data_IF_102943442413
#
_entry.id   IF_102943442413
#
_cell.length_a   1.000
_cell.length_b   1.000
_cell.length_c   1.000
_cell.angle_alpha   90.00
_cell.angle_beta   90.00
_cell.angle_gamma   90.00
#
_symmetry.space_group_name_H-M   'P 1'
#
loop_
_entity.id
_entity.type
_entity.pdbx_description
1 polymer ?
#
# COMPACT_ATOMS: atom_id res chain seq x y z
N UNK A 1 -16.59 -5.61 12.99
CA UNK A 1 -16.29 -6.86 13.60
C UNK A 1 -14.46 -7.25 14.39
N UNK A 2 -13.97 -7.14 13.19
CA UNK A 2 -12.26 -7.10 12.98
C UNK A 2 -11.61 -5.91 14.10
N UNK A 3 -12.02 -4.57 14.10
CA UNK A 3 -11.38 -4.12 15.02
C UNK A 3 -11.84 -4.52 16.52
N UNK A 4 -13.15 -4.55 16.64
CA UNK A 4 -13.66 -5.60 18.00
C UNK A 4 -12.34 -6.49 18.56
N UNK A 5 -12.06 -7.24 17.66
CA UNK A 5 -11.37 -8.41 17.70
C UNK A 5 -9.66 -8.12 18.27
N UNK A 6 -9.31 -6.99 17.06
CA UNK A 6 -8.18 -6.53 17.27
C UNK A 6 -7.66 -5.53 18.71
N UNK A 7 -8.92 -5.06 19.28
CA UNK A 7 -8.82 -4.30 20.40
C UNK A 7 -9.10 -5.18 21.61
N UNK A 8 -9.27 -6.24 21.64
CA UNK A 8 -9.49 -7.53 22.37
C UNK A 8 -8.02 -7.27 23.24
N UNK A 9 -8.22 -7.30 24.92
CA UNK A 9 -6.90 -7.77 25.30
C UNK A 9 -6.20 -6.39 26.19
N UNK A 10 -5.62 -7.07 26.76
CA UNK A 10 -5.14 -5.67 27.98
C UNK A 10 -3.85 -4.82 27.27
N UNK A 11 -3.80 -4.11 27.64
CA UNK A 11 -3.31 -2.55 27.40
C UNK A 11 -1.23 -2.84 27.76
N UNK A 12 -0.27 -2.91 27.01
CA UNK A 12 0.27 -3.37 26.62
C UNK A 12 1.30 -2.14 27.22
N UNK A 13 2.51 -2.33 28.24
CA UNK A 13 3.13 -1.14 28.68
C UNK A 13 3.67 -0.82 27.60
N UNK A 14 4.32 0.60 27.80
CA UNK A 14 5.12 1.46 26.97
C UNK A 14 6.75 0.78 26.29
N UNK A 15 7.13 -0.09 27.45
CA UNK A 15 8.43 -0.79 27.89
C UNK A 15 8.46 -2.10 26.80
N UNK A 16 7.12 -2.76 26.91
CA UNK A 16 6.92 -4.00 26.33
C UNK A 16 7.05 -3.55 24.74
N UNK A 17 6.18 -2.25 24.07
CA UNK A 17 5.95 -2.03 23.08
C UNK A 17 7.63 -1.88 22.09
N UNK A 18 8.38 -1.04 22.70
CA UNK A 18 9.56 -0.49 22.31
C UNK A 18 10.36 -1.54 22.36
N UNK A 19 10.66 -2.72 23.25
CA UNK A 19 11.36 -3.63 22.89
C UNK A 19 10.78 -4.84 21.90
N UNK A 20 9.93 -4.74 21.88
CA UNK A 20 9.59 -6.14 20.60
C UNK A 20 9.50 -4.99 19.49
N UNK A 21 9.58 -3.74 19.27
CA UNK A 21 10.09 -2.94 18.47
C UNK A 21 11.31 -2.89 17.88
N UNK A 22 12.00 -2.96 18.94
CA UNK A 22 13.43 -2.99 19.15
C UNK A 22 14.17 -4.63 17.82
N UNK A 23 13.51 -5.14 18.62
CA UNK A 23 14.23 -6.92 18.52
C UNK A 23 13.81 -6.84 17.14
N UNK A 24 12.32 -6.19 16.69
CA UNK A 24 12.08 -6.41 15.07
C UNK A 24 12.70 -5.59 14.40
N UNK A 25 13.25 -4.62 14.84
CA UNK A 25 14.09 -3.75 13.86
C UNK A 25 15.67 -4.35 14.02
N UNK A 26 15.97 -4.76 15.05
CA UNK A 26 16.90 -5.74 14.97
C UNK A 26 17.41 -6.91 14.19
N UNK A 27 16.17 -7.63 14.36
CA UNK A 27 15.69 -8.84 13.42
C UNK A 27 15.94 -8.48 11.72
N UNK A 28 15.18 -7.16 11.08
CA UNK A 28 15.29 -6.88 10.02
C UNK A 28 16.59 -6.37 9.92
N UNK A 29 17.56 -5.77 10.42
CA UNK A 29 18.95 -5.10 9.99
C UNK A 29 19.60 -6.47 9.95
N UNK A 30 19.60 -7.50 10.85
CA UNK A 30 20.25 -8.70 10.86
C UNK A 30 19.85 -9.54 9.47
N UNK A 31 18.75 -9.56 8.69
CA UNK A 31 18.33 -10.53 7.80
C UNK A 31 19.13 -9.67 6.60
N UNK A 32 18.64 -8.52 6.45
CA UNK A 32 19.03 -7.04 5.87
C UNK A 32 20.81 -7.69 5.15
N UNK A 33 21.51 -7.67 6.49
CA UNK A 33 23.05 -7.64 6.20
C UNK A 33 23.34 -9.21 5.75
N UNK A 34 22.39 -10.07 6.45
CA UNK A 34 22.91 -11.64 5.62
C UNK A 34 21.66 -11.94 4.48
N UNK A 35 20.78 -10.93 3.65
CA UNK A 35 20.70 -11.12 2.52
C UNK A 35 20.49 -12.36 1.37
N UNK A 36 21.77 -11.79 1.19
CA UNK A 36 22.30 -12.39 0.01
C UNK A 36 22.63 -14.16 0.06
N UNK A 37 23.08 -14.19 1.90
CA UNK A 37 23.62 -15.51 1.75
C UNK A 37 21.86 -16.51 2.09
N UNK A 38 20.79 -15.71 2.76
CA UNK A 38 19.90 -16.48 3.18
C UNK A 38 19.02 -16.40 2.19
N UNK A 39 18.93 -15.82 0.90
CA UNK A 39 17.40 -15.07 0.13
C UNK A 39 17.84 -15.99 -1.10
N UNK A 40 17.21 -16.34 -1.48
CA UNK A 40 17.64 -16.48 -3.63
C UNK A 40 17.59 -15.11 -4.33
N UNK A 41 18.16 -15.46 -5.54
CA UNK A 41 19.17 -14.57 -6.08
C UNK A 41 17.61 -13.60 -6.77
N UNK A 42 17.01 -14.57 -7.26
CA UNK A 42 16.08 -13.81 -8.06
C UNK A 42 15.25 -12.83 -7.09
N UNK A 43 15.03 -12.28 -5.84
CA UNK A 43 14.25 -11.49 -4.93
C UNK A 43 15.43 -9.91 -5.30
N UNK A 44 16.82 -10.19 -5.46
CA UNK A 44 17.28 -8.61 -5.84
C UNK A 44 17.47 -8.75 -7.43
N UNK A 45 16.64 -9.15 -8.47
CA UNK A 45 16.38 -8.84 -9.54
C UNK A 45 16.13 -7.00 -10.04
N UNK A 46 15.18 -6.56 -9.18
CA UNK A 46 15.31 -5.00 -8.94
C UNK A 46 16.19 -4.66 -8.74
N UNK A 47 16.44 -4.79 -7.64
CA UNK A 47 18.09 -4.08 -7.01
C UNK A 47 19.31 -4.25 -8.09
N UNK A 48 19.42 -5.31 -8.39
CA UNK A 48 20.21 -5.57 -9.64
C UNK A 48 20.49 -4.44 -10.75
N UNK A 49 19.07 -4.36 -11.30
CA UNK A 49 18.57 -3.45 -12.59
C UNK A 49 19.02 -2.07 -12.04
N UNK A 50 18.80 -1.43 -10.53
CA UNK A 50 18.92 -0.27 -9.84
C UNK A 50 20.48 0.05 -9.85
N UNK A 51 21.37 -1.00 -9.45
CA UNK A 51 22.65 -1.44 -9.47
C UNK A 51 23.23 -1.15 -10.85
N UNK A 52 23.22 -1.78 -11.20
CA UNK A 52 23.96 -1.22 -13.31
C UNK A 52 23.14 -0.11 -13.45
N UNK A 53 22.26 0.44 -13.86
CA UNK A 53 21.81 1.70 -13.88
C UNK A 53 22.64 3.00 -12.79
N UNK A 54 22.70 2.84 -11.68
CA UNK A 54 23.83 3.31 -10.75
C UNK A 54 24.89 3.27 -11.31
N UNK A 55 25.41 2.13 -11.65
CA UNK A 55 27.04 2.14 -12.45
C UNK A 55 27.30 3.04 -14.12
N UNK A 56 26.06 3.31 -14.28
CA UNK A 56 26.05 3.85 -15.54
C UNK A 56 25.35 2.98 -17.14
N UNK A 57 24.94 1.89 -16.65
CA UNK A 57 24.41 1.32 -17.91
C UNK A 57 23.36 1.67 -18.22
N UNK A 58 23.44 1.49 -19.92
CA UNK A 58 21.88 2.00 -20.80
C UNK A 58 21.41 1.62 -21.44
N UNK A 59 20.72 0.28 -20.34
CA UNK A 59 20.15 -0.74 -20.46
C UNK A 59 18.74 -0.35 -20.08
N UNK A 60 18.51 0.01 -19.16
CA UNK A 60 17.45 0.60 -18.34
C UNK A 60 16.67 2.24 -18.86
N UNK A 61 17.59 2.87 -20.37
CA UNK A 61 17.62 4.34 -19.75
C UNK A 61 16.05 4.86 -19.99
N UNK A 62 15.96 5.88 -19.96
CA UNK A 62 14.43 6.65 -19.72
C UNK A 62 13.39 5.58 -19.26
N UNK A 63 13.58 4.67 -18.53
CA UNK A 63 12.64 4.16 -18.12
C UNK A 63 12.67 4.43 -15.94
N UNK A 64 11.42 3.90 -15.42
CA UNK A 64 11.30 4.23 -14.15
C UNK A 64 12.80 3.28 -13.27
N UNK A 65 13.18 2.54 -14.11
CA UNK A 65 14.62 2.01 -13.18
C UNK A 65 15.89 3.07 -13.46
N UNK A 66 16.19 3.72 -14.33
CA UNK A 66 17.23 4.75 -14.91
C UNK A 66 16.71 6.66 -13.31
N UNK A 67 15.38 6.62 -13.59
CA UNK A 67 15.00 7.56 -13.08
C UNK A 67 14.99 7.29 -11.40
N UNK A 68 15.29 6.02 -10.80
CA UNK A 68 15.83 5.72 -9.71
C UNK A 68 17.16 4.93 -9.49
N UNK A 69 17.44 4.68 -10.20
CA UNK A 69 19.15 4.42 -10.05
C UNK A 69 19.84 5.72 -10.09
N UNK A 70 19.81 6.78 -10.80
CA UNK A 70 20.07 8.42 -10.70
C UNK A 70 19.95 8.85 -9.49
N UNK A 71 18.39 8.33 -8.31
CA UNK A 71 18.22 8.89 -7.16
C UNK A 71 19.18 8.31 -6.52
N UNK A 72 19.29 6.60 -6.48
CA UNK A 72 20.32 6.01 -5.43
C UNK A 72 21.79 6.63 -5.77
N UNK A 73 22.20 6.46 -6.73
CA UNK A 73 23.66 7.02 -7.66
C UNK A 73 23.79 8.40 -6.34
N UNK A 74 23.48 9.25 -6.28
CA UNK A 74 23.33 10.55 -5.76
C UNK A 74 24.05 10.04 -3.69
N UNK A 75 23.68 8.62 -3.56
CA UNK A 75 23.91 8.62 -2.31
C UNK A 75 24.76 7.22 -1.90
N UNK A 76 25.40 6.71 -3.30
CA UNK A 76 26.82 6.00 -3.50
C UNK A 76 26.53 4.51 -2.37
N UNK A 77 28.00 4.89 -1.84
CA UNK A 77 27.66 3.63 -0.55
C UNK A 77 26.55 3.84 0.46
N UNK A 78 26.12 4.75 0.43
CA UNK A 78 24.85 5.24 1.62
C UNK A 78 23.53 4.78 1.32
N UNK A 79 23.50 3.78 0.29
CA UNK A 79 22.22 3.13 -0.44
C UNK A 79 21.86 2.29 0.54
N UNK A 80 22.48 1.54 1.18
CA UNK A 80 21.84 0.32 2.25
C UNK A 80 21.58 1.17 3.69
N UNK A 81 22.30 1.75 4.11
CA UNK A 81 22.29 2.51 5.43
C UNK A 81 20.48 3.27 4.75
N UNK A 82 20.66 3.75 4.43
CA UNK A 82 19.37 4.72 3.98
C UNK A 82 18.37 3.24 3.50
N UNK A 83 18.33 2.63 2.71
CA UNK A 83 17.27 1.64 3.00
C UNK A 83 16.91 0.95 4.21
N UNK A 84 17.77 0.62 4.77
CA UNK A 84 17.56 -0.11 6.73
C UNK A 84 16.90 1.09 7.57
N UNK A 85 17.75 2.06 7.23
CA UNK A 85 16.97 3.37 8.18
C UNK A 85 15.15 3.58 7.85
N UNK A 86 14.54 3.32 6.30
CA UNK A 86 13.67 3.49 5.93
C UNK A 86 13.06 2.60 6.78
N UNK A 87 13.55 1.33 6.43
CA UNK A 87 12.80 0.42 6.96
C UNK A 87 12.56 -0.02 8.52
N UNK A 88 13.79 0.45 9.28
CA UNK A 88 13.72 0.47 10.92
C UNK A 88 12.28 1.73 11.03
N UNK A 89 12.73 2.74 10.30
CA UNK A 89 11.28 3.92 10.87
C UNK A 89 9.83 3.54 10.49
N UNK A 90 9.87 2.52 9.42
CA UNK A 90 8.42 2.31 8.77
C UNK A 90 7.90 0.95 9.54
N UNK A 91 8.94 0.28 10.16
CA UNK A 91 8.51 -0.97 11.48
C UNK A 91 8.20 -0.10 12.76
N UNK A 92 9.19 0.96 13.02
CA UNK A 92 8.93 1.66 14.35
C UNK A 92 7.29 2.24 14.37
N UNK A 93 6.80 2.49 13.26
CA UNK A 93 5.67 3.59 12.98
C UNK A 93 4.58 2.82 12.92
N UNK A 94 4.62 1.18 12.36
CA UNK A 94 4.02 0.31 12.37
C UNK A 94 3.57 0.01 13.89
N UNK A 95 4.57 -0.35 14.52
CA UNK A 95 4.25 -1.02 16.37
C UNK A 95 4.46 -0.02 16.91
N UNK A 96 5.19 1.11 17.21
CA UNK A 96 4.86 1.94 18.10
C UNK A 96 3.21 2.47 18.79
N UNK A 97 2.43 2.61 17.99
CA UNK A 97 0.79 2.73 18.35
C UNK A 97 0.05 1.41 18.68
N UNK A 98 0.75 0.18 18.48
CA UNK A 98 0.17 -0.95 18.73
C UNK A 98 0.17 -1.81 19.90
N UNK A 99 -0.79 -0.53 20.61
CA UNK A 99 -0.74 -0.93 22.06
C UNK A 99 -1.24 -2.52 22.73
N UNK A 100 -1.75 -3.29 22.09
CA UNK A 100 -2.46 -4.02 22.80
C UNK A 100 -2.30 -5.28 21.96
N UNK A 101 -2.11 -6.56 21.92
CA UNK A 101 -1.78 -7.69 21.33
C UNK A 101 -2.47 -8.07 19.81
N UNK A 102 -3.60 -7.71 20.02
CA UNK A 102 -4.41 -7.90 18.64
C UNK A 102 -3.64 -6.46 17.55
N UNK A 103 -3.67 -5.65 18.00
CA UNK A 103 -3.40 -4.13 17.39
C UNK A 103 -1.40 -4.51 16.95
N UNK A 104 -0.75 -5.32 17.66
CA UNK A 104 1.06 -6.04 17.59
C UNK A 104 0.26 -7.01 16.34
N UNK A 105 -0.15 -8.25 16.32
CA UNK A 105 0.19 -8.90 16.01
C UNK A 105 -0.55 -8.52 14.25
N UNK A 106 -1.31 -7.59 14.34
CA UNK A 106 -2.07 -6.72 12.81
C UNK A 106 -1.02 -6.19 12.26
N UNK A 107 0.21 -5.41 12.73
CA UNK A 107 1.14 -4.47 12.40
C UNK A 107 2.40 -5.16 12.36
N UNK A 108 2.23 -6.41 12.38
CA UNK A 108 3.58 -7.22 12.00
C UNK A 108 3.04 -8.47 10.88
N UNK A 109 1.89 -8.26 10.83
CA UNK A 109 1.40 -9.28 9.32
C UNK A 109 1.19 -8.54 8.58
N UNK A 110 1.19 -6.95 8.63
CA UNK A 110 0.75 -5.48 7.76
C UNK A 110 2.77 -5.69 7.70
N UNK A 111 3.62 -5.40 8.19
CA UNK A 111 4.54 -5.23 7.55
C UNK A 111 5.82 -6.46 7.22
N UNK A 112 5.37 -7.54 7.43
CA UNK A 112 6.28 -8.33 6.75
C UNK A 112 6.51 -8.80 5.80
N UNK A 113 5.20 -8.49 4.49
CA UNK A 113 5.26 -8.47 3.23
C UNK A 113 6.51 -6.89 2.42
N UNK A 114 5.83 -5.94 3.36
CA UNK A 114 6.40 -5.01 3.08
C UNK A 114 8.05 -4.73 3.19
N UNK A 115 8.59 -5.70 4.32
CA UNK A 115 10.33 -6.09 4.99
C UNK A 115 10.39 -6.79 3.89
N UNK A 116 10.17 -7.86 3.50
CA UNK A 116 10.39 -8.70 2.41
C UNK A 116 10.34 -8.49 1.03
N UNK A 117 9.49 -7.75 0.61
CA UNK A 117 9.76 -7.37 -0.13
C UNK A 117 10.14 -6.07 -1.17
N UNK A 118 10.08 -4.58 -0.10
CA UNK A 118 10.38 -4.14 -0.30
C UNK A 118 11.53 -2.98 0.08
N UNK A 119 12.17 -3.73 1.29
CA UNK A 119 13.07 -2.99 2.40
C UNK A 119 14.25 -3.95 2.66
N UNK A 120 14.14 -5.33 1.80
CA UNK A 120 15.71 -5.97 1.67
C UNK A 120 16.38 -5.95 0.73
N UNK A 121 16.03 -5.11 0.07
CA UNK A 121 17.62 -4.24 -1.11
C UNK A 121 16.71 -2.86 -1.69
N UNK A 122 17.26 -2.26 -2.30
CA UNK A 122 17.05 -0.61 -2.77
C UNK A 122 16.07 -1.42 -4.15
N UNK A 123 14.73 -0.82 -4.17
CA UNK A 123 13.58 -1.01 -4.94
C UNK A 123 12.76 0.63 -5.25
N UNK A 124 12.80 0.58 -6.35
CA UNK A 124 11.29 1.34 -6.39
C UNK A 124 10.33 1.79 -5.57
N UNK A 125 9.88 0.42 -4.75
CA UNK A 125 8.72 0.30 -3.51
C UNK A 125 9.70 0.94 -2.69
N UNK A 126 10.85 0.86 -2.24
CA UNK A 126 11.43 1.40 -0.88
C UNK A 126 10.74 2.85 -1.00
N UNK A 127 11.12 3.74 -2.30
CA UNK A 127 10.62 5.43 -2.37
C UNK A 127 8.93 5.43 -1.47
N UNK A 128 8.30 4.59 -2.35
CA UNK A 128 6.85 4.10 -2.11
C UNK A 128 6.52 4.33 -0.42
N UNK A 129 7.30 3.54 0.13
CA UNK A 129 7.68 3.27 1.52
C UNK A 129 7.82 4.45 2.23
N UNK A 130 8.64 5.27 2.01
CA UNK A 130 9.28 6.72 1.98
C UNK A 130 8.34 7.67 1.84
N UNK A 131 7.30 7.18 0.80
CA UNK A 131 5.80 8.37 0.74
C UNK A 131 4.97 7.98 2.11
N UNK A 132 4.74 6.82 2.10
CA UNK A 132 3.67 6.39 3.38
C UNK A 132 4.11 6.88 4.57
N UNK A 133 5.28 7.15 4.97
CA UNK A 133 5.96 7.24 6.02
C UNK A 133 5.76 9.04 6.10
N UNK A 134 5.82 9.91 5.27
CA UNK A 134 5.64 10.97 5.36
C UNK A 134 4.25 11.39 5.46
N UNK A 135 3.55 10.56 4.46
CA UNK A 135 2.19 11.04 4.65
C UNK A 135 1.28 10.73 6.02
N UNK A 136 1.64 9.41 6.35
CA UNK A 136 1.03 8.79 7.50
C UNK A 136 1.82 10.01 8.88
N UNK A 137 3.08 10.17 9.13
CA UNK A 137 3.14 11.47 9.49
C UNK A 137 2.67 12.72 9.91
N UNK A 138 2.37 13.18 8.50
CA UNK A 138 1.54 14.48 8.10
C UNK A 138 0.10 14.10 8.65
N UNK A 139 -0.31 13.27 8.63
CA UNK A 139 -1.54 12.64 9.54
C UNK A 139 -1.68 12.51 10.75
N UNK A 140 -0.43 12.77 11.65
CA UNK A 140 -0.59 11.96 12.49
C UNK A 140 -0.99 12.89 13.66
N UNK A 141 -1.06 14.74 13.19
CA UNK A 141 -1.89 15.30 13.86
C UNK A 141 -3.47 15.76 13.69
N UNK A 142 -3.62 14.53 13.05
CA UNK A 142 -5.39 14.83 12.57
C UNK A 142 -5.93 16.04 11.32
N UNK A 143 -4.89 16.76 11.25
CA UNK A 143 -4.98 17.68 10.09
C UNK A 143 -4.82 17.30 9.09
N UNK A 144 -6.11 16.70 7.81
CA UNK A 144 -6.23 16.59 6.76
C UNK A 144 -5.16 17.42 5.83
N UNK A 145 -5.19 19.12 5.88
CA UNK A 145 -4.59 19.64 4.89
C UNK A 145 -2.94 19.73 4.95
N UNK A 146 -2.35 19.48 5.79
CA UNK A 146 -0.86 18.63 5.87
C UNK A 146 -0.88 17.59 5.06
N UNK A 147 -1.43 16.48 5.29
CA UNK A 147 -1.44 15.27 4.76
C UNK A 147 -1.99 15.30 3.72
N UNK A 148 -2.72 15.75 2.46
CA UNK A 148 -3.49 16.54 1.48
C UNK A 148 -1.89 16.94 0.84
N UNK A 149 -1.23 17.75 1.77
CA UNK A 149 -0.34 18.58 0.94
C UNK A 149 0.83 17.73 0.43
N UNK A 150 1.63 17.00 1.58
CA UNK A 150 2.44 16.34 1.59
C UNK A 150 2.30 15.03 0.65
N UNK A 151 0.54 14.36 0.58
CA UNK A 151 0.29 13.46 -0.52
C UNK A 151 0.53 14.14 -1.97
N UNK A 152 -0.11 15.14 -2.01
CA UNK A 152 0.37 15.89 -3.96
C UNK A 152 1.57 16.20 -3.73
N UNK A 153 2.43 16.31 -3.38
CA UNK A 153 3.85 17.08 -3.64
C UNK A 153 4.34 15.50 -3.57
N UNK A 154 4.37 14.25 -2.87
CA UNK A 154 5.05 12.93 -2.67
C UNK A 154 4.21 12.28 -3.61
N UNK A 155 3.31 11.80 -3.86
CA UNK A 155 2.68 11.28 -5.30
C UNK A 155 2.96 12.11 -6.71
N UNK A 156 2.45 13.30 -6.95
CA UNK A 156 3.05 14.45 -8.08
C UNK A 156 4.45 14.30 -8.48
N UNK A 157 5.52 14.35 -7.46
CA UNK A 157 6.59 14.13 -7.67
C UNK A 157 7.12 13.01 -8.19
N UNK A 158 6.57 11.63 -7.42
CA UNK A 158 6.66 10.18 -8.15
C UNK A 158 6.26 10.42 -8.93
N UNK A 159 5.38 10.78 -9.23
CA UNK A 159 4.60 10.09 -11.05
C UNK A 159 5.26 11.35 -12.03
N UNK A 160 5.55 12.33 -11.71
CA UNK A 160 6.47 13.12 -12.55
C UNK A 160 7.70 12.53 -13.08
N UNK A 161 8.44 11.82 -11.51
CA UNK A 161 9.89 11.34 -11.89
C UNK A 161 9.74 9.57 -12.36
N UNK A 162 9.07 9.24 -11.70
CA UNK A 162 9.34 7.55 -11.77
C UNK A 162 8.17 6.71 -12.71
N UNK A 163 7.05 6.81 -11.86
CA UNK A 163 5.77 6.25 -12.56
C UNK A 163 4.71 7.25 -12.71
N UNK A 164 4.21 7.58 -14.07
CA UNK A 164 3.04 8.85 -13.81
C UNK A 164 2.04 7.87 -13.49
N UNK A 165 1.40 6.39 -13.78
CA UNK A 165 0.10 6.14 -12.99
C UNK A 165 -0.28 6.32 -11.77
N UNK A 166 1.24 6.74 -10.44
CA UNK A 166 0.93 7.38 -9.17
C UNK A 166 0.07 8.49 -9.14
N UNK A 167 0.13 8.88 -10.91
CA UNK A 167 -1.10 10.66 -10.59
C UNK A 167 -2.60 9.61 -10.41
N UNK A 168 -2.65 8.59 -11.04
CA UNK A 168 -4.10 8.00 -11.19
C UNK A 168 -4.58 7.63 -9.53
N UNK A 169 -3.24 7.01 -8.56
CA UNK A 169 -3.77 6.78 -7.50
C UNK A 169 -3.92 8.34 -6.62
N UNK A 170 -3.85 9.16 -7.24
CA UNK A 170 -3.78 10.33 -6.24
C UNK A 170 -4.83 11.00 -6.70
N UNK A 171 -5.66 10.46 -7.89
CA UNK A 171 -6.44 11.07 -8.44
C UNK A 171 -8.05 10.29 -7.90
N UNK A 172 -7.45 8.96 -7.49
CA UNK A 172 -8.69 8.47 -7.34
C UNK A 172 -8.74 8.56 -5.96
N UNK A 173 -7.80 8.65 -5.03
CA UNK A 173 -7.73 8.41 -3.18
C UNK A 173 -7.90 10.20 -3.38
N UNK A 174 -7.82 11.65 -3.80
CA UNK A 174 -8.65 12.68 -3.46
C UNK A 174 -10.07 12.75 -3.55
N UNK A 175 -9.76 12.06 -4.63
CA UNK A 175 -11.54 11.35 -5.59
C UNK A 175 -12.83 11.19 -4.24
N UNK A 176 -12.13 9.94 -3.99
CA UNK A 176 -12.61 8.67 -2.81
C UNK A 176 -12.97 9.71 -1.08
N UNK A 177 -11.13 10.74 -1.40
CA UNK A 177 -11.70 11.49 0.36
C UNK A 177 -13.05 12.73 -0.27
N UNK A 178 -13.07 13.57 -1.58
CA UNK A 178 -13.84 14.15 -1.68
C UNK A 178 -15.58 13.90 -1.79
N UNK A 179 -15.26 12.62 -2.25
CA UNK A 179 -16.65 11.62 -2.31
C UNK A 179 -17.27 11.86 -0.89
N UNK A 180 -16.24 11.11 -0.47
CA UNK A 180 -16.86 10.64 1.37
C UNK A 180 -17.44 11.84 2.07
N UNK A 181 -17.05 13.46 1.69
CA UNK A 181 -17.46 14.55 1.92
C UNK A 181 -18.46 15.39 1.41
N UNK A 182 -19.02 14.97 0.14
CA UNK A 182 -19.95 15.70 -0.80
C UNK A 182 -21.18 14.97 -0.39
N UNK A 183 -22.78 15.37 -0.30
CA UNK A 183 -23.67 15.28 0.13
C UNK A 183 -24.71 14.18 -1.58
N UNK A 184 -25.72 13.16 -0.90
CA UNK A 184 -25.70 12.19 -2.01
C UNK A 184 -25.98 13.02 -3.49
N UNK A 185 -26.64 13.76 -4.08
CA UNK A 185 -26.77 14.64 -5.25
C UNK A 185 -25.68 14.54 -6.04
N UNK A 186 -24.39 15.57 -5.32
CA UNK A 186 -23.06 15.06 -6.06
C UNK A 186 -22.62 13.81 -6.07
N UNK A 187 -22.43 13.30 -5.49
CA UNK A 187 -22.21 11.68 -5.32
C UNK A 187 -22.29 11.25 -6.62
N UNK A 188 -23.81 10.91 -6.80
CA UNK A 188 -24.81 10.26 -7.77
C UNK A 188 -24.06 11.27 -8.89
N UNK A 189 -24.12 12.67 -9.45
CA UNK A 189 -23.63 13.56 -10.39
C UNK A 189 -22.39 13.00 -10.88
N UNK A 190 -21.57 13.33 -9.68
CA UNK A 190 -19.64 12.25 -10.25
C UNK A 190 -19.61 11.13 -10.37
N UNK A 191 -20.62 9.96 -10.11
CA UNK A 191 -20.61 8.52 -10.53
C UNK A 191 -21.07 8.29 -11.62
N UNK A 192 -21.81 9.73 -12.28
CA UNK A 192 -22.56 9.43 -13.69
C UNK A 192 -21.78 10.16 -14.36
N UNK A 193 -20.87 10.87 -13.57
CA UNK A 193 -20.10 11.81 -14.79
C UNK A 193 -18.30 11.23 -15.00
N UNK A 194 -18.11 10.33 -14.00
CA UNK A 194 -16.98 9.45 -13.87
C UNK A 194 -16.59 7.96 -14.57
N UNK A 195 -18.20 7.46 -14.70
CA UNK A 195 -19.18 6.01 -15.59
C UNK A 195 -18.84 6.88 -17.31
N UNK A 196 -19.25 8.30 -17.20
CA UNK A 196 -19.31 8.58 -18.52
C UNK A 196 -18.37 8.84 -19.34
N UNK A 197 -17.26 9.57 -18.32
CA UNK A 197 -15.37 9.95 -18.54
C UNK A 197 -15.09 8.34 -18.93
N UNK A 198 -15.19 7.71 -18.49
CA UNK A 198 -14.88 6.56 -18.72
C UNK A 198 -15.41 5.59 -19.81
N UNK A 199 -16.51 5.70 -20.31
CA UNK A 199 -17.59 5.11 -21.22
C UNK A 199 -16.38 5.85 -22.33
N UNK A 200 -16.57 7.05 -22.10
CA UNK A 200 -16.13 8.06 -23.81
C UNK A 200 -14.23 7.86 -24.12
N UNK A 201 -13.89 6.98 -23.26
CA UNK A 201 -12.84 6.90 -23.50
C UNK A 201 -12.38 6.10 -24.48
N UNK A 202 -11.37 6.30 -25.74
CA UNK A 202 -11.26 5.38 -26.39
C UNK A 202 -10.63 4.38 -26.57
N UNK A 203 -11.26 3.20 -27.49
CA UNK A 203 -10.74 2.12 -27.09
C UNK A 203 -9.18 1.67 -27.03
N UNK A 204 -8.16 2.49 -27.31
CA UNK A 204 -7.12 2.61 -27.34
C UNK A 204 -6.46 2.34 -25.99
N UNK A 205 -6.89 3.60 -25.42
CA UNK A 205 -7.16 3.90 -23.57
C UNK A 205 -7.25 2.34 -22.91
N UNK A 206 -8.16 1.53 -22.83
CA UNK A 206 -8.54 1.13 -22.49
C UNK A 206 -7.63 -0.54 -22.83
N UNK A 207 -6.96 -0.45 -23.69
CA UNK A 207 -6.02 -1.49 -24.30
C UNK A 207 -4.88 -1.04 -23.30
N UNK A 208 -4.19 0.20 -23.59
CA UNK A 208 -3.38 0.88 -22.70
C UNK A 208 -3.41 0.56 -21.07
N UNK A 209 -4.53 0.57 -20.49
CA UNK A 209 -4.81 0.17 -18.90
C UNK A 209 -4.59 -1.15 -18.70
N UNK A 210 -5.20 -2.51 -19.26
CA UNK A 210 -5.54 -3.58 -19.34
C UNK A 210 -4.44 -4.59 -20.11
N UNK A 211 -3.65 -4.17 -21.00
CA UNK A 211 -2.99 -4.91 -21.74
C UNK A 211 -1.28 -5.41 -21.05
N UNK A 212 -0.97 -4.07 -20.13
CA UNK A 212 0.21 -3.97 -19.41
C UNK A 212 0.28 -5.46 -18.49
N UNK A 213 -0.73 -5.75 -17.86
CA UNK A 213 -1.03 -6.90 -16.77
C UNK A 213 -0.93 -7.96 -17.84
N UNK A 214 -1.73 -8.40 -19.01
CA UNK A 214 -1.23 -9.76 -20.08
C UNK A 214 0.62 -10.23 -19.99
N UNK A 215 0.74 -8.43 -20.29
CA UNK A 215 2.56 -8.60 -20.37
C UNK A 215 2.96 -9.06 -19.64
N UNK A 216 2.82 -8.53 -18.29
CA UNK A 216 3.36 -8.78 -16.99
C UNK A 216 3.42 -10.72 -16.68
N UNK A 217 1.55 -11.44 -17.00
CA UNK A 217 1.91 -12.22 -17.16
C UNK A 217 2.71 -12.88 -18.02
N UNK A 218 2.95 -13.36 -19.20
CA UNK A 218 3.47 -13.64 -20.58
C UNK A 218 5.07 -13.59 -19.53
N UNK A 219 5.49 -12.31 -19.60
CA UNK A 219 6.83 -12.40 -18.96
C UNK A 219 6.87 -13.28 -17.73
N UNK A 220 6.20 -13.51 -16.65
CA UNK A 220 6.43 -14.67 -15.79
C UNK A 220 6.16 -15.99 -16.37
N UNK A 221 5.55 -16.61 -17.37
CA UNK A 221 5.09 -17.45 -17.46
C UNK A 221 6.34 -18.10 -18.38
N UNK A 222 7.05 -17.30 -19.26
CA UNK A 222 7.71 -17.61 -19.68
C UNK A 222 9.45 -17.34 -19.29
N UNK A 223 9.64 -16.28 -18.80
CA UNK A 223 10.64 -16.26 -18.52
C UNK A 223 10.98 -16.24 -16.54
N UNK A 224 9.96 -16.24 -15.54
CA UNK A 224 9.98 -16.64 -14.74
C UNK A 224 10.55 -17.91 -14.13
N UNK A 225 11.30 -18.21 -13.61
CA UNK A 225 11.73 -19.85 -13.40
C UNK A 225 11.03 -20.31 -11.90
N UNK A 226 9.73 -19.76 -11.47
CA UNK A 226 8.60 -19.95 -10.66
C UNK A 226 7.29 -19.84 -10.59
N UNK A 227 7.16 -19.84 -12.21
CA UNK A 227 5.60 -20.08 -13.19
C UNK A 227 4.80 -19.00 -12.39
N UNK A 228 3.81 -19.14 -12.78
CA UNK A 228 2.65 -17.72 -12.87
C UNK A 228 1.74 -18.50 -11.87
N UNK A 229 1.67 -19.13 -10.92
CA UNK A 229 0.64 -19.73 -10.27
C UNK A 229 -0.96 -19.16 -9.61
N UNK A 230 -0.35 -18.23 -9.33
CA UNK A 230 -1.73 -17.20 -9.33
C UNK A 230 -1.70 -15.92 -10.40
N UNK A 231 -1.50 -16.35 -11.24
CA UNK A 231 -1.67 -14.74 -12.05
C UNK A 231 -2.55 -15.29 -13.14
N UNK A 232 -3.64 -14.48 -13.68
CA UNK A 232 -3.87 -14.75 -14.71
C UNK A 232 -4.33 -13.22 -15.67
N UNK A 233 -4.87 -14.09 -17.07
CA UNK A 233 -4.78 -12.72 -17.65
C UNK A 233 -6.34 -12.39 -18.16
N UNK A 234 -6.60 -11.43 -18.80
CA UNK A 234 -8.10 -10.70 -18.85
C UNK A 234 -8.46 -11.60 -19.95
N UNK A 235 -9.65 -11.99 -19.42
CA UNK A 235 -10.72 -12.85 -19.91
C UNK A 235 -11.37 -12.48 -21.07
N UNK A 236 -11.70 -11.00 -21.22
CA UNK A 236 -12.30 -10.09 -22.29
C UNK A 236 -11.87 -9.71 -23.52
N UNK A 237 -11.77 -9.05 -24.40
CA UNK A 237 -11.15 -8.37 -25.10
C UNK A 237 -10.91 -6.80 -24.61
N UNK A 238 -9.47 -6.03 -24.26
CA UNK A 238 -10.21 -4.80 -23.77
C UNK A 238 -10.37 -3.66 -24.81
N UNK A 239 -10.66 -3.85 -25.82
CA UNK A 239 -11.12 -2.64 -26.69
C UNK A 239 -12.42 -2.26 -26.77
N UNK A 240 -13.18 -2.98 -26.32
CA UNK A 240 -14.30 -2.06 -25.78
C UNK A 240 -14.58 -2.13 -24.11
N UNK A 241 -15.66 -1.34 -24.01
CA UNK A 241 -15.79 -0.54 -22.14
C UNK A 241 -16.44 -1.69 -22.06
N UNK A 242 -17.19 -2.57 -22.11
CA UNK A 242 -18.07 -3.78 -21.60
C UNK A 242 -17.21 -4.96 -21.10
N UNK A 243 -15.58 -5.26 -21.90
CA UNK A 243 -14.48 -6.10 -21.99
C UNK A 243 -13.79 -4.77 -20.98
N UNK A 244 -13.65 -3.95 -20.74
CA UNK A 244 -12.55 -3.31 -19.90
C UNK A 244 -13.72 -3.25 -18.18
N UNK A 245 -14.68 -2.99 -18.02
CA UNK A 245 -15.40 -2.83 -17.42
C UNK A 245 -15.01 -4.91 -16.51
N UNK A 246 -15.41 -4.86 -17.07
CA UNK A 246 -15.49 -6.96 -17.12
C UNK A 246 -14.26 -7.19 -16.50
N UNK A 247 -12.95 -7.11 -17.28
CA UNK A 247 -12.24 -7.73 -16.70
C UNK A 247 -11.35 -6.74 -15.45
N UNK A 248 -11.75 -5.34 -15.02
CA UNK A 248 -11.39 -5.17 -13.79
C UNK A 248 -12.02 -5.86 -12.70
N UNK A 249 -13.50 -5.94 -13.11
CA UNK A 249 -14.29 -7.13 -11.97
C UNK A 249 -13.98 -7.85 -11.60
N UNK A 250 -13.67 -9.09 -12.85
CA UNK A 250 -12.77 -10.05 -12.73
C UNK A 250 -10.85 -9.77 -11.61
N UNK A 251 -10.60 -8.76 -11.91
CA UNK A 251 -9.10 -8.98 -11.56
C UNK A 251 -9.42 -8.34 -9.68
N UNK A 252 -10.44 -7.63 -9.74
CA UNK A 252 -10.64 -6.79 -8.31
C UNK A 252 -11.18 -8.10 -7.66
N UNK A 253 -12.38 -9.43 -8.13
CA UNK A 253 -13.03 -10.43 -7.71
C UNK A 253 -11.17 -11.66 -7.13
N UNK A 254 -10.59 -11.42 -8.47
CA UNK A 254 -9.32 -12.74 -8.71
C UNK A 254 -7.95 -11.57 -7.27
N UNK A 255 -7.55 -10.49 -7.04
CA UNK A 255 -6.74 -10.35 -5.96
C UNK A 255 -7.46 -9.93 -5.11
N UNK A 256 -8.50 -9.82 -4.47
CA UNK A 256 -9.08 -9.37 -3.16
C UNK A 256 -10.07 -10.12 -2.74
N UNK A 257 -10.29 -11.64 -3.20
CA UNK A 257 -10.86 -12.73 -2.62
C UNK A 257 -9.83 -14.13 -3.16
N UNK A 258 -9.03 -13.86 -3.14
CA UNK A 258 -7.49 -14.90 -3.18
C UNK A 258 -8.06 -16.56 -3.43
N UNK A 259 -8.10 -16.80 -2.15
CA UNK A 259 -8.53 -17.80 -1.46
C UNK A 259 -9.64 -18.48 -2.84
N UNK A 260 -10.74 -17.60 -2.70
CA UNK A 260 -11.97 -18.61 -3.54
C UNK A 260 -11.49 -19.08 -4.67
N UNK A 261 -10.26 -18.37 -5.66
CA UNK A 261 -9.92 -18.36 -6.84
C UNK A 261 -8.73 -19.71 -6.90
N UNK A 262 -8.16 -19.53 -5.55
CA UNK A 262 -6.83 -20.02 -5.91
C UNK A 262 -6.72 -20.77 -4.25
N UNK A 263 -7.47 -21.43 -3.71
CA UNK A 263 -7.10 -22.14 -2.79
C UNK A 263 -6.29 -22.66 -2.49
N UNK A 264 -5.60 -22.32 -1.22
CA UNK A 264 -4.06 -22.83 -0.28
C UNK A 264 -3.76 -22.37 0.55
N UNK A 265 -2.76 -22.44 1.31
CA UNK A 265 -2.62 -22.19 2.84
C UNK A 265 -1.37 -20.83 2.66
N UNK A 266 -0.91 -20.38 1.36
CA UNK A 266 -0.22 -19.12 1.49
C UNK A 266 -1.41 -18.34 0.59
N UNK A 267 -1.80 -18.45 0.18
CA UNK A 267 -3.63 -17.72 -0.64
C UNK A 267 -4.09 -17.13 0.93
N UNK A 268 -4.43 -18.02 2.34
CA UNK A 268 -5.25 -18.09 2.74
C UNK A 268 -4.48 -16.53 3.46
N UNK A 269 -3.31 -16.89 3.69
CA UNK A 269 -2.24 -15.86 4.69
C UNK A 269 -2.26 -14.14 4.05
N UNK A 270 -2.40 -14.07 2.55
CA UNK A 270 -2.26 -13.05 2.06
C UNK A 270 -3.44 -12.87 1.65
N UNK A 271 -4.47 -13.06 1.50
CA UNK A 271 -5.79 -13.63 1.50
C UNK A 271 -6.47 -12.36 3.48
N UNK A 272 -5.43 -12.92 4.48
CA UNK A 272 -6.07 -12.49 5.93
C UNK A 272 -4.96 -11.16 5.64
N UNK A 273 -3.97 -10.80 4.82
CA UNK A 273 -3.04 -9.62 4.80
C UNK A 273 -3.80 -8.61 4.07
N UNK A 274 -4.49 -8.93 2.89
CA UNK A 274 -5.60 -8.06 2.16
C UNK A 274 -6.84 -7.51 2.81
N UNK A 275 -7.35 -8.39 3.94
CA UNK A 275 -8.32 -7.94 4.97
C UNK A 275 -7.87 -6.70 6.24
N UNK A 276 -6.71 -7.55 6.25
CA UNK A 276 -6.03 -6.51 7.24
C UNK A 276 -6.03 -5.09 6.63
N UNK A 277 -5.22 -4.71 5.58
CA UNK A 277 -4.68 -3.91 4.74
C UNK A 277 -6.01 -3.24 4.18
N UNK A 278 -6.79 -3.31 3.39
CA UNK A 278 -7.52 -3.20 2.86
C UNK A 278 -8.96 -2.87 3.40
N UNK A 279 -9.48 -3.70 4.66
CA UNK A 279 -10.63 -3.62 5.19
C UNK A 279 -10.92 -2.49 6.50
N UNK A 280 -10.33 -1.58 6.82
CA UNK A 280 -9.81 -0.68 7.31
C UNK A 280 -10.33 0.60 6.69
N UNK A 281 -9.81 0.41 5.30
CA UNK A 281 -10.43 1.59 4.25
C UNK A 281 -11.79 1.95 3.98
N UNK A 282 -12.10 0.20 3.67
CA UNK A 282 -13.80 0.16 3.11
C UNK A 282 -14.72 0.14 4.71
N UNK A 283 -14.41 0.78 5.45
CA UNK A 283 -15.55 0.96 7.11
C UNK A 283 -15.78 2.00 6.88
N UNK A 284 -16.42 2.13 7.99
CA UNK A 284 -17.29 3.69 8.37
C UNK A 284 -16.28 4.93 8.13
N UNK A 285 -16.54 5.92 8.07
CA UNK A 285 -15.64 7.25 8.37
C UNK A 285 -14.97 7.22 9.17
N UNK A 286 -13.46 7.37 9.43
CA UNK A 286 -12.83 7.44 10.38
C UNK A 286 -13.06 8.20 11.46
N UNK A 287 -12.15 8.02 12.81
CA UNK A 287 -11.96 9.27 13.97
C UNK A 287 -11.24 11.27 13.40
N UNK A 288 -10.81 10.31 12.50
CA UNK A 288 -10.80 11.99 11.33
C UNK A 288 -10.47 12.26 10.62
N UNK A 289 -10.85 13.27 9.89
CA UNK A 289 -10.62 13.74 8.64
C UNK A 289 -9.04 13.31 7.89
N UNK A 290 -8.23 13.59 8.50
CA UNK A 290 -6.83 12.99 7.86
C UNK A 290 -6.44 11.63 8.37
N UNK A 291 -7.44 10.63 9.26
CA UNK A 291 -7.81 8.92 8.84
C UNK A 291 -8.45 8.76 7.69
N UNK A 292 -9.28 9.51 7.39
CA UNK A 292 -10.26 9.20 6.37
C UNK A 292 -9.51 9.13 5.03
N UNK A 293 -8.97 10.26 4.64
CA UNK A 293 -7.80 10.53 3.91
C UNK A 293 -6.77 9.62 3.32
N UNK A 294 -6.29 8.70 4.44
CA UNK A 294 -5.36 7.79 4.70
C UNK A 294 -6.00 6.58 4.00
N UNK A 295 -7.24 6.33 4.31
CA UNK A 295 -7.84 5.19 3.83
C UNK A 295 -8.24 5.38 2.58
N UNK A 296 -8.94 6.55 2.07
CA UNK A 296 -9.10 6.45 0.41
C UNK A 296 -7.64 6.29 -0.47
N UNK A 297 -6.71 6.62 0.29
CA UNK A 297 -5.54 6.49 -0.20
C UNK A 297 -5.27 5.16 -0.58
N UNK A 298 -5.34 4.11 0.27
CA UNK A 298 -5.19 2.81 0.06
C UNK A 298 -6.45 2.15 -0.85
N UNK A 299 -8.13 3.22 -1.05
CA UNK A 299 -8.57 2.69 -2.08
C UNK A 299 -8.39 3.20 -3.50
N UNK A 300 -7.26 3.96 -3.56
CA UNK A 300 -6.61 4.67 -4.78
C UNK A 300 -6.03 3.56 -5.00
N UNK A 301 -4.41 2.72 -4.23
CA UNK A 301 -3.67 2.29 -4.19
C UNK A 301 -4.30 0.83 -4.72
N UNK A 302 -5.60 0.08 -4.26
CA UNK A 302 -6.24 -0.69 -4.53
C UNK A 302 -6.46 -0.97 -5.83
N UNK A 303 -7.55 0.43 -6.43
CA UNK A 303 -8.56 0.69 -7.34
C UNK A 303 -6.77 0.51 -9.00
N UNK A 304 -5.95 0.96 -8.52
CA UNK A 304 -5.56 1.37 -9.60
C UNK A 304 -4.35 -0.39 -9.64
N UNK A 305 -4.23 -0.75 -9.30
CA UNK A 305 -3.67 -2.29 -8.86
C UNK A 305 -4.41 -3.42 -9.70
N UNK A 306 -5.60 -3.13 -9.87
CA UNK A 306 -6.66 -3.37 -10.47
C UNK A 306 -6.85 -3.77 -11.84
N UNK A 307 -5.90 -2.90 -12.26
CA UNK A 307 -5.31 -2.12 -13.67
C UNK A 307 -3.85 -3.28 -14.02
N UNK A 308 -3.39 -3.15 -13.36
CA UNK A 308 -1.43 -3.86 -13.85
C UNK A 308 -1.15 -4.75 -12.87
N UNK A 309 -1.72 -5.27 -11.80
CA UNK A 309 -1.37 -6.32 -11.25
C UNK A 309 -1.71 -8.18 -12.23
N UNK A 310 -0.70 -8.42 -11.84
CA UNK A 310 -0.96 -9.71 -12.90
C UNK A 310 -1.42 -10.39 -11.85
N UNK A 311 -0.44 -11.11 -10.65
CA UNK A 311 -0.98 -11.70 -9.58
C UNK A 311 -0.91 -11.54 -8.21
N UNK A 312 -1.26 -12.31 -7.20
CA UNK A 312 -1.22 -12.24 -5.64
C UNK A 312 0.27 -11.66 -5.37
N UNK A 313 1.21 -11.98 -5.79
CA UNK A 313 2.51 -11.44 -5.01
C UNK A 313 2.85 -10.31 -5.44
N UNK A 314 2.86 -9.73 -6.30
CA UNK A 314 3.13 -8.42 -6.88
C UNK A 314 1.75 -7.45 -6.01
N UNK A 315 0.18 -7.66 -6.40
CA UNK A 315 -0.31 -6.97 -5.17
C UNK A 315 0.01 -6.52 -4.09
N UNK A 316 0.20 -7.89 -3.48
CA UNK A 316 0.83 -7.69 -1.83
C UNK A 316 1.62 -6.99 -1.84
N UNK A 317 3.47 -7.21 -2.37
CA UNK A 317 3.59 -5.99 -2.62
C UNK A 317 4.06 -4.90 -2.84
N UNK A 318 3.24 -4.59 -3.68
CA UNK A 318 2.46 -2.89 -3.74
C UNK A 318 1.94 -2.13 -2.22
N UNK A 319 0.97 -3.07 -2.58
CA UNK A 319 -0.24 -2.75 -1.29
C UNK A 319 0.21 -2.75 -0.20
N UNK A 320 1.59 -3.62 0.16
CA UNK A 320 2.29 -3.62 1.92
C UNK A 320 2.90 -2.29 2.09
N UNK A 321 3.80 -1.52 0.82
CA UNK A 321 4.54 -0.78 0.77
C UNK A 321 3.69 0.79 1.66
N UNK A 322 2.13 0.89 1.33
CA UNK A 322 1.19 1.85 1.84
C UNK A 322 0.39 1.18 3.21
N UNK A 323 0.49 -0.26 3.53
CA UNK A 323 0.07 -0.70 4.85
C UNK A 323 0.31 0.14 5.96
N UNK A 324 1.09 1.05 6.17
CA UNK A 324 1.26 1.91 7.05
C UNK A 324 0.22 2.92 7.45
N UNK A 325 -0.14 2.88 6.31
CA UNK A 325 -2.12 3.93 6.13
C UNK A 325 -2.97 3.00 6.90
N UNK A 326 -3.50 1.68 6.69
CA UNK A 326 -3.92 0.79 6.91
C UNK A 326 -4.12 0.84 8.78
N UNK A 327 -2.62 0.71 9.35
CA UNK A 327 -2.44 0.20 10.55
C UNK A 327 -2.45 1.79 11.24
N UNK A 328 -2.35 2.83 10.71
CA UNK A 328 -2.66 4.96 11.06
C UNK A 328 -4.24 4.95 11.49
N UNK A 329 -4.76 3.76 10.30
CA UNK A 329 -6.50 4.19 10.56
C UNK A 329 -6.99 2.77 11.82
N UNK A 330 -6.41 1.71 12.14
CA UNK A 330 -6.50 0.88 12.76
C UNK A 330 -6.41 1.10 14.21
N UNK A 331 -5.44 2.13 14.21
CA UNK A 331 -4.77 2.42 15.67
C UNK A 331 -5.32 3.21 17.11
N UNK A 332 -6.32 4.31 16.37
CA UNK A 332 -6.24 5.71 16.62
C UNK A 332 -7.82 5.79 17.86
N UNK A 333 -8.02 5.12 18.43
CA UNK A 333 -9.91 5.00 19.19
C UNK A 333 -9.76 5.09 19.92
N UNK A 334 -9.02 5.66 21.16
CA UNK A 334 -9.23 5.79 22.55
C UNK A 334 -9.41 7.16 22.72
N UNK A 335 -9.69 8.52 22.46
CA UNK A 335 -9.95 9.50 23.24
C UNK A 335 -11.31 10.21 23.10
N UNK A 336 -12.33 9.02 23.09
CA UNK A 336 -13.50 9.98 23.33
C UNK A 336 -14.54 9.50 24.57
N UNK A 337 -13.97 8.37 25.10
CA UNK A 337 -14.20 7.78 26.33
C UNK A 337 -14.46 7.91 27.49
N UNK A 338 -13.69 8.84 27.76
CA UNK A 338 -12.66 9.24 29.05
C UNK A 338 -12.97 10.69 29.86
N UNK A 339 -13.91 11.87 29.14
CA UNK A 339 -14.36 12.98 29.22
C UNK A 339 -16.11 12.90 29.41
N UNK A 340 -16.68 12.54 29.54
CA UNK A 340 -18.05 12.79 29.62
C UNK A 340 -17.28 13.50 31.64
N UNK A 341 -18.02 14.62 31.23
CA UNK A 341 -17.62 15.14 32.99
C UNK A 341 -19.37 14.41 33.39
N UNK A 342 -18.99 13.90 34.79
CA UNK A 342 -19.76 13.15 35.17
C UNK A 342 -20.96 14.36 35.66
N UNK A 343 -22.48 13.85 35.21
CA UNK A 343 -23.71 14.87 34.92
C UNK A 343 -23.70 15.13 37.05
N UNK A 344 -23.19 16.37 36.95
CA UNK A 344 -23.29 16.81 38.94
C UNK A 344 -24.79 16.61 38.77
N UNK A 345 -24.59 15.77 40.13
CA UNK A 345 -26.00 15.48 40.83
C UNK A 345 -26.49 17.05 41.23
N UNK A 346 -28.11 16.84 41.14
CA UNK A 346 -28.94 18.04 41.63
C UNK A 346 -28.48 17.73 42.84
N UNK A 347 -27.98 18.65 44.00
CA UNK A 347 -28.06 18.84 45.77
C UNK A 347 -29.44 18.83 45.19
N UNK A 348 -29.98 18.82 46.68
CA UNK A 348 -30.69 18.51 47.53
C UNK A 348 -30.55 20.43 48.12
N UNK A 349 -31.71 20.73 48.15
CA UNK A 349 -31.86 22.21 48.86
C UNK A 349 -32.70 22.85 48.61
#
# INVERSE_FOLDING_TARGET
MLRKWLMGGPVLSRGVVRTVTALYVLMYALVYAKAGALLPEFIFRDADKIQAQMGGADTYAGTSFDAVGRFYAMFGPLVDPLVIGIGACFIWAMLCRANRPGLMAAAVVLSVPCVFFNLFVASKDTLVVLISLFVAHAARRGNPRRAMLTALLCYGAYAALVRSYFALIAAIGFGAYAWRNFPLQWRLAGAATALLAVFLLPGNIYVALLHSRDMAVDYLVYQSPYGARTSFYNPLDPSSFAGFVGDYLYALGRLNLAWLFSPGIKELAMQLFIVLAVGPALGKPQASRAQTLLGCFVIGHVAVSMLFEPDLGSYTRHLSSVALYSMTVLSVARRREGNSPAAAAPGAG
#
